data_IF_726865485983
#
_entry.id   IF_726865485983
#
_cell.length_a   1.000
_cell.length_b   1.000
_cell.length_c   1.000
_cell.angle_alpha   90.00
_cell.angle_beta   90.00
_cell.angle_gamma   90.00
#
_symmetry.space_group_name_H-M   'P 1'
#
loop_
_entity.id
_entity.type
_entity.pdbx_description
1 polymer ?
#
# COMPACT_ATOMS: atom_id res chain seq x y z
N UNK A 1 4.63 -7.05 -10.85
CA UNK A 1 5.23 -6.05 -10.49
C UNK A 1 5.79 -6.20 -8.96
N UNK A 2 7.38 -5.73 -8.78
CA UNK A 2 7.81 -5.63 -7.48
C UNK A 2 7.27 -4.37 -6.25
N UNK A 3 7.03 -5.04 -5.14
CA UNK A 3 6.14 -4.56 -4.24
C UNK A 3 6.67 -2.89 -4.10
N UNK A 4 7.81 -2.55 -3.90
CA UNK A 4 8.78 -1.38 -3.66
C UNK A 4 8.15 -0.54 -4.58
N UNK A 5 7.95 -0.94 -6.06
CA UNK A 5 6.95 -0.63 -7.36
C UNK A 5 5.79 -0.31 -6.52
N UNK A 6 5.00 -1.27 -6.06
CA UNK A 6 3.43 -0.80 -5.94
C UNK A 6 3.56 0.54 -5.21
N UNK A 7 4.07 0.48 -4.21
CA UNK A 7 4.20 1.76 -3.15
C UNK A 7 4.31 2.74 -4.10
N UNK A 8 5.28 3.16 -4.99
CA UNK A 8 5.66 4.04 -5.67
C UNK A 8 4.46 4.78 -6.51
N UNK A 9 4.10 3.24 -7.44
CA UNK A 9 2.57 3.90 -8.53
C UNK A 9 1.73 3.93 -8.03
N UNK A 10 1.47 3.40 -6.33
CA UNK A 10 -0.08 3.82 -5.58
C UNK A 10 -0.03 4.96 -5.14
N UNK A 11 1.19 5.60 -5.13
CA UNK A 11 1.31 7.02 -4.37
C UNK A 11 1.34 7.83 -5.56
N UNK A 12 2.29 7.61 -6.62
CA UNK A 12 1.92 8.54 -7.88
C UNK A 12 0.33 8.80 -8.41
N UNK A 13 -0.68 7.51 -8.56
CA UNK A 13 -1.47 7.75 -8.82
C UNK A 13 -2.72 8.47 -7.98
N UNK A 14 -2.30 8.38 -6.90
CA UNK A 14 -2.92 9.15 -6.19
C UNK A 14 -3.28 10.31 -6.04
N UNK A 15 -1.89 10.90 -6.32
CA UNK A 15 -1.93 12.47 -6.59
C UNK A 15 -1.41 12.93 -5.26
N UNK A 16 -0.88 12.09 -3.94
CA UNK A 16 -1.05 12.83 -2.95
C UNK A 16 0.59 12.82 -2.74
N UNK A 17 1.23 13.85 -1.84
CA UNK A 17 2.56 13.88 -1.77
C UNK A 17 3.15 12.77 -0.74
N UNK A 18 4.34 12.12 -0.47
CA UNK A 18 4.70 11.42 0.61
C UNK A 18 4.41 11.89 1.75
N UNK A 19 4.48 13.50 2.29
CA UNK A 19 3.79 14.06 3.52
C UNK A 19 2.72 13.80 3.96
N UNK A 20 1.71 13.95 2.54
CA UNK A 20 0.29 13.69 3.07
C UNK A 20 -0.07 12.31 3.17
N UNK A 21 0.60 11.24 2.57
CA UNK A 21 0.46 9.72 2.73
C UNK A 21 0.80 9.37 4.48
N UNK A 22 2.09 10.25 4.73
CA UNK A 22 2.52 9.91 5.97
C UNK A 22 1.92 10.73 7.25
N UNK A 23 1.01 11.68 7.02
CA UNK A 23 0.25 12.23 8.28
C UNK A 23 -1.03 11.48 7.89
N UNK A 24 -1.81 11.15 7.05
CA UNK A 24 -3.14 10.22 6.57
C UNK A 24 -2.67 8.56 6.80
N UNK A 25 -1.34 7.78 7.40
CA UNK A 25 -1.08 6.96 7.99
C UNK A 25 -1.15 6.92 9.30
N UNK A 26 -0.61 8.09 9.59
CA UNK A 26 -0.18 8.56 11.14
C UNK A 26 1.05 7.96 11.73
N UNK A 27 2.07 7.74 10.40
CA UNK A 27 3.37 7.27 10.87
C UNK A 27 4.37 7.92 10.19
N UNK A 28 5.69 8.46 10.35
CA UNK A 28 6.41 9.26 10.12
C UNK A 28 6.89 9.09 8.56
N UNK A 29 7.16 10.15 7.75
CA UNK A 29 7.47 9.90 6.57
C UNK A 29 8.91 8.94 5.95
N UNK A 30 9.62 8.60 6.93
CA UNK A 30 10.94 7.44 6.63
C UNK A 30 10.31 6.20 6.36
N UNK A 31 8.82 6.20 7.39
CA UNK A 31 8.44 4.96 7.19
C UNK A 31 7.90 4.84 5.67
N UNK A 32 7.25 5.48 5.09
CA UNK A 32 6.71 5.49 3.81
C UNK A 32 7.72 5.08 2.70
N UNK A 33 8.91 6.04 3.18
CA UNK A 33 9.88 5.88 1.82
C UNK A 33 10.75 4.62 2.11
N UNK A 34 11.15 4.05 3.80
CA UNK A 34 11.67 3.00 3.69
C UNK A 34 10.72 2.21 3.32
N UNK A 35 9.78 1.80 3.16
CA UNK A 35 8.73 0.88 2.71
C UNK A 35 8.98 0.59 1.15
N UNK A 36 8.97 2.03 0.38
CA UNK A 36 9.32 1.99 -0.98
C UNK A 36 10.38 1.70 -1.64
N UNK A 37 11.72 1.67 -0.65
CA UNK A 37 12.65 1.21 -1.08
C UNK A 37 12.96 0.01 -0.17
N UNK A 38 12.20 -0.87 0.35
CA UNK A 38 12.60 -2.26 0.19
C UNK A 38 12.44 -3.43 -0.71
N UNK A 39 12.47 -3.98 -0.67
CA UNK A 39 12.68 -5.25 -1.90
C UNK A 39 11.93 -6.04 -1.23
N UNK A 40 11.37 -6.23 -0.34
CA UNK A 40 10.03 -6.86 0.34
C UNK A 40 10.02 -6.32 1.57
N UNK A 41 8.53 -4.87 1.47
CA UNK A 41 8.20 -4.73 2.75
C UNK A 41 7.44 -5.96 3.23
N UNK A 42 6.58 -5.39 4.69
CA UNK A 42 5.75 -6.50 5.05
C UNK A 42 4.43 -6.37 4.64
N UNK A 43 3.30 -7.30 4.41
CA UNK A 43 2.04 -7.17 3.80
C UNK A 43 1.22 -6.23 4.47
N UNK A 44 1.51 -6.27 6.00
CA UNK A 44 0.75 -4.73 6.66
C UNK A 44 1.24 -3.73 6.03
N UNK A 45 2.38 -3.16 5.35
CA UNK A 45 2.83 -1.84 4.96
C UNK A 45 2.19 -1.61 3.53
N UNK A 46 1.78 -3.09 3.07
CA UNK A 46 1.31 -3.13 2.04
C UNK A 46 -0.32 -2.30 2.18
N UNK A 47 -0.88 -3.17 3.07
CA UNK A 47 -2.98 -2.95 3.60
C UNK A 47 -2.76 -1.16 3.97
N UNK A 48 -1.77 -1.08 5.02
CA UNK A 48 -1.82 0.46 5.07
C UNK A 48 -1.75 1.79 4.04
N UNK A 49 -0.58 1.17 3.11
CA UNK A 49 -0.93 2.03 2.08
C UNK A 49 -1.90 1.83 0.94
N UNK A 50 -2.46 0.85 0.97
CA UNK A 50 -3.60 0.71 0.15
C UNK A 50 -4.92 1.49 0.76
N UNK A 51 -5.45 1.59 2.04
CA UNK A 51 -6.00 2.15 2.88
C UNK A 51 -6.13 3.34 2.52
N UNK A 52 -5.10 4.07 2.50
CA UNK A 52 -4.92 5.52 2.31
C UNK A 52 -5.21 6.43 1.32
N UNK A 53 -5.03 5.50 0.20
CA UNK A 53 -5.11 5.50 -1.41
C UNK A 53 -6.43 4.88 -1.86
N UNK A 54 -7.30 4.49 -0.88
CA UNK A 54 -8.19 3.79 -1.25
C UNK A 54 -8.47 2.83 -2.23
N UNK A 55 -7.17 1.82 -2.35
CA UNK A 55 -7.38 0.67 -3.44
C UNK A 55 -7.98 -0.42 -2.51
N UNK A 56 -7.79 -1.63 -3.11
CA UNK A 56 -8.12 -2.92 -1.94
C UNK A 56 -6.93 -3.73 -2.52
N UNK A 57 -6.36 -4.87 -2.06
CA UNK A 57 -5.63 -6.01 -2.09
C UNK A 57 -6.11 -7.22 -2.86
N UNK A 58 -5.63 -7.57 -4.23
CA UNK A 58 -5.59 -8.47 -4.88
C UNK A 58 -5.49 -9.56 -4.48
N UNK A 59 -6.37 -10.79 -3.96
CA UNK A 59 -5.20 -12.11 -4.24
C UNK A 59 -5.70 -12.90 -5.69
N UNK A 60 -3.96 -12.83 -6.84
CA UNK A 60 -4.22 -13.34 -8.08
C UNK A 60 -3.60 -14.78 -7.76
N UNK A 61 -4.28 -15.68 -8.50
CA UNK A 61 -3.87 -17.08 -8.66
C UNK A 61 -3.01 -17.26 -9.96
N UNK A 62 -1.54 -17.23 -9.51
CA UNK A 62 -0.56 -17.34 -10.68
C UNK A 62 -0.46 -18.15 -11.93
N UNK A 63 -1.51 -19.32 -11.79
CA UNK A 63 -1.60 -20.30 -12.75
C UNK A 63 -2.69 -19.28 -13.56
N UNK A 64 -3.29 -19.34 -13.11
CA UNK A 64 -4.34 -18.93 -14.30
C UNK A 64 -4.99 -16.94 -14.42
N UNK A 65 -4.04 -16.53 -13.40
CA UNK A 65 -4.15 -15.01 -13.47
C UNK A 65 -5.81 -14.40 -12.85
N UNK A 66 -6.21 -15.43 -12.34
CA UNK A 66 -7.74 -14.66 -11.86
C UNK A 66 -7.62 -14.35 -10.46
N UNK A 67 -8.51 -12.85 -10.47
CA UNK A 67 -8.52 -13.08 -9.24
C UNK A 67 -9.51 -13.83 -8.34
N UNK A 68 -8.99 -14.25 -7.12
CA UNK A 68 -9.55 -15.27 -6.14
C UNK A 68 -10.24 -14.99 -4.81
N UNK A 69 -9.63 -13.26 -4.46
CA UNK A 69 -9.97 -12.36 -3.50
C UNK A 69 -9.54 -10.90 -3.42
N UNK A 70 -10.49 -10.29 -3.36
CA UNK A 70 -9.98 -8.81 -2.92
C UNK A 70 -10.74 -8.50 -1.45
N UNK A 71 -9.25 -7.93 -1.04
CA UNK A 71 -9.48 -7.77 0.82
C UNK A 71 -9.34 -6.13 0.58
N UNK A 72 -10.70 -5.67 1.07
CA UNK A 72 -10.79 -4.28 1.72
C UNK A 72 -9.77 -4.05 2.56
N UNK A 73 -8.42 -3.08 2.73
CA UNK A 73 -7.68 -3.46 3.97
C UNK A 73 -8.55 -2.19 5.06
N UNK A 74 -8.41 -3.39 6.45
CA UNK A 74 -9.24 -2.16 7.62
C UNK A 74 -8.48 -0.96 7.49
N UNK A 75 -9.47 -0.13 8.19
CA UNK A 75 -9.87 1.32 7.97
C UNK A 75 -8.73 1.54 9.42
N UNK A 76 -7.62 2.20 9.11
CA UNK A 76 -6.89 2.65 10.85
C UNK A 76 -8.13 2.72 12.05
N UNK A 77 -7.96 1.81 13.01
CA UNK A 77 -9.47 2.52 14.11
C UNK A 77 -8.43 3.45 14.41
N UNK A 78 -9.05 5.09 14.74
CA UNK A 78 -8.45 6.53 15.38
C UNK A 78 -8.49 6.03 16.50
N UNK A 79 -7.46 5.56 16.92
CA UNK A 79 -6.83 4.98 18.53
C UNK A 79 -6.34 6.26 19.23
#
# INVERSE_FOLDING_TARGET
MQVNKLIATVVERSGKSYNRLSADLGKSREYVRQAASKAAPSIATVADVADVTGCDVCIIDRKTGAIVATVTPPRKANN
#
